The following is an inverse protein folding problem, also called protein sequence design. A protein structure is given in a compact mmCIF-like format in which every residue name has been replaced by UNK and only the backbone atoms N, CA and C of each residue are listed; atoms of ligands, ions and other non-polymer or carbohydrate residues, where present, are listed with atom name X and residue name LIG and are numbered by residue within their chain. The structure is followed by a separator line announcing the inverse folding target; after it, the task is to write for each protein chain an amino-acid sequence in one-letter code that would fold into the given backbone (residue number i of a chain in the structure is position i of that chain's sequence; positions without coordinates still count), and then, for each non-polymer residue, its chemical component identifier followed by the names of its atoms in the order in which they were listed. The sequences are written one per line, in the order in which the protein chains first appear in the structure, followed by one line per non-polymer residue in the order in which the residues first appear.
data_IF_881008145513
#
_entry.id   IF_881008145513
#
_cell.length_a   1.000
_cell.length_b   1.000
_cell.length_c   1.000
_cell.angle_alpha   90.00
_cell.angle_beta   90.00
_cell.angle_gamma   90.00
#
_symmetry.space_group_name_H-M   'P 1'
#
loop_
_entity.id
_entity.type
_entity.pdbx_description
1 polymer ?
#
# COMPACT_ATOMS: atom_id res chain seq x y z
N UNK A 1 11.04 -4.05 12.25
CA UNK A 1 11.00 -3.43 12.60
C UNK A 1 9.34 -3.91 13.46
N UNK A 2 9.30 -3.54 14.97
CA UNK A 2 8.36 -4.16 15.43
C UNK A 2 6.74 -3.45 15.37
N UNK A 3 6.26 -2.98 14.38
CA UNK A 3 4.93 -2.32 14.24
C UNK A 3 4.36 -3.56 12.91
N UNK A 4 3.67 -4.17 13.25
CA UNK A 4 2.97 -5.04 12.03
C UNK A 4 2.85 -4.31 11.12
N UNK A 5 3.18 -5.01 9.45
CA UNK A 5 3.45 -4.59 8.48
C UNK A 5 2.20 -3.45 7.92
N UNK A 6 0.96 -3.72 8.18
CA UNK A 6 -0.10 -2.85 8.55
C UNK A 6 0.47 -1.42 8.44
N UNK A 7 0.31 0.06 7.72
CA UNK A 7 0.57 0.91 8.27
C UNK A 7 -0.24 1.55 9.67
N UNK A 8 -0.04 2.54 10.17
CA UNK A 8 -0.88 3.68 10.98
C UNK A 8 -1.93 4.08 10.49
N UNK A 9 -1.24 5.18 9.99
CA UNK A 9 -2.09 6.47 8.81
C UNK A 9 -2.11 5.70 7.08
N UNK A 10 -3.20 5.81 6.40
CA UNK A 10 -3.25 5.09 5.17
C UNK A 10 -4.23 6.62 4.51
N UNK A 11 -3.34 6.95 3.60
CA UNK A 11 -3.95 8.53 2.88
C UNK A 11 -4.51 7.27 1.54
N UNK A 12 -5.44 8.35 0.94
CA UNK A 12 -6.63 7.24 -0.29
C UNK A 12 -7.08 8.40 -1.02
N UNK A 13 -7.16 8.48 -2.03
CA UNK A 13 -8.01 9.08 -3.27
C UNK A 13 -8.25 8.40 -4.14
N UNK A 14 -9.29 8.24 -4.87
CA UNK A 14 -9.28 7.95 -6.74
C UNK A 14 -8.41 8.87 -7.60
N UNK A 15 -8.01 7.68 -8.07
CA UNK A 15 -6.83 8.06 -9.17
C UNK A 15 -5.36 8.10 -8.37
N UNK A 16 -5.42 7.62 -7.04
CA UNK A 16 -3.67 7.75 -6.82
C UNK A 16 -3.17 6.39 -6.94
N UNK A 17 -1.88 6.79 -7.40
CA UNK A 17 -0.83 5.15 -7.36
C UNK A 17 -0.40 4.77 -5.99
N UNK A 18 -0.34 3.65 -5.86
CA UNK A 18 -0.38 2.59 -4.53
C UNK A 18 0.13 1.57 -4.94
N UNK A 19 1.25 1.17 -4.20
CA UNK A 19 2.02 -0.36 -4.10
C UNK A 19 1.29 -0.87 -2.72
N UNK A 20 1.24 -1.81 -3.21
CA UNK A 20 0.87 -2.93 -1.92
C UNK A 20 2.52 -3.39 -1.32
N UNK A 21 2.11 -3.34 0.27
CA UNK A 21 3.04 -3.63 1.40
C UNK A 21 3.20 -5.21 1.64
N UNK A 22 2.55 -5.89 1.10
CA UNK A 22 2.38 -7.20 2.16
C UNK A 22 2.27 -8.40 0.97
N UNK A 23 2.40 -9.33 1.12
CA UNK A 23 1.81 -10.45 0.13
C UNK A 23 0.22 -10.85 0.59
N UNK A 24 -0.27 -10.45 -0.11
CA UNK A 24 -2.35 -10.76 -0.09
C UNK A 24 -2.74 -12.08 -0.69
N UNK A 25 -1.97 -11.95 -2.08
CA UNK A 25 -2.61 -13.04 -2.63
C UNK A 25 -1.18 -13.27 -4.30
N UNK A 26 -0.22 -14.03 -3.94
CA UNK A 26 0.27 -14.19 -4.84
C UNK A 26 0.18 -14.34 -5.99
N UNK A 27 -0.80 -15.94 -6.41
CA UNK A 27 -1.21 -16.19 -7.69
C UNK A 27 -1.71 -14.97 -8.18
N UNK A 28 -2.53 -14.42 -7.70
CA UNK A 28 -3.16 -13.30 -8.38
C UNK A 28 -2.20 -12.36 -8.55
N UNK A 29 -0.34 -11.99 -8.47
CA UNK A 29 0.04 -10.92 -8.64
C UNK A 29 -0.20 -9.60 -7.32
N UNK A 30 -0.57 -10.42 -6.21
CA UNK A 30 -1.12 -9.27 -5.41
C UNK A 30 -0.19 -9.25 -4.31
N UNK A 31 0.76 -9.23 -4.63
CA UNK A 31 2.50 -9.17 -3.76
C UNK A 31 2.84 -7.94 -3.00
N UNK A 32 3.54 -7.96 -2.27
CA UNK A 32 4.19 -6.76 -1.86
C UNK A 32 5.31 -6.28 -3.28
N UNK A 33 5.20 -5.36 -3.19
CA UNK A 33 5.80 -4.27 -4.47
C UNK A 33 4.85 -4.12 -5.17
N UNK A 34 3.82 -4.63 -5.54
CA UNK A 34 2.50 -4.73 -6.58
C UNK A 34 2.10 -3.57 -6.82
N UNK A 35 2.26 -2.42 -7.92
CA UNK A 35 1.86 -1.18 -8.06
C UNK A 35 0.47 -1.50 -9.16
N UNK A 36 -0.41 -0.51 -8.26
CA UNK A 36 -1.58 -0.17 -9.30
C UNK A 36 -2.20 1.33 -9.27
N UNK A 37 -3.42 1.85 -9.76
CA UNK A 37 -4.20 2.81 -9.60
C UNK A 37 -5.59 2.62 -8.62
N UNK A 38 -5.64 3.46 -7.48
CA UNK A 38 -6.91 3.81 -6.88
C UNK A 38 -8.15 3.92 -8.04
N UNK A 39 -9.36 3.17 -8.39
CA UNK A 39 -10.36 3.70 -8.92
C UNK A 39 -11.64 3.89 -8.28
N UNK A 40 -11.64 3.42 -7.04
CA UNK A 40 -12.64 3.67 -6.23
C UNK A 40 -12.28 3.07 -4.65
N UNK A 41 -13.09 3.83 -4.11
CA UNK A 41 -12.86 3.53 -2.54
C UNK A 41 -14.39 3.50 -1.97
N UNK A 42 -14.85 2.08 -1.07
CA UNK A 42 -15.81 1.49 -0.50
C UNK A 42 -16.23 1.86 0.60
N UNK A 43 -16.86 2.93 1.15
CA UNK A 43 -16.73 2.45 2.84
C UNK A 43 -17.24 1.52 3.46
N UNK A 44 -16.43 1.61 4.53
CA UNK A 44 -17.34 0.84 5.84
C UNK A 44 -19.16 0.95 5.88
N UNK A 45 -19.65 0.26 5.58
CA UNK A 45 -21.01 0.50 6.21
C UNK A 45 -21.53 1.33 7.05
N UNK A 46 -20.65 1.31 8.06
CA UNK A 46 -20.68 1.76 9.76
C UNK A 46 -20.47 3.36 9.39
N UNK A 47 -19.85 4.16 8.49
CA UNK A 47 -19.06 5.57 8.86
C UNK A 47 -20.17 6.23 8.20
N UNK A 48 -20.40 7.33 8.51
CA UNK A 48 -21.42 8.30 8.88
C UNK A 48 -21.14 9.47 7.18
N UNK A 49 -22.50 9.73 6.96
CA UNK A 49 -22.21 10.63 6.01
C UNK A 49 -21.75 11.87 6.03
N UNK A 50 -20.57 12.54 5.17
CA UNK A 50 -19.33 13.30 5.14
C UNK A 50 -19.94 14.30 3.94
N UNK A 51 -19.40 15.63 4.37
CA UNK A 51 -20.30 16.53 3.46
C UNK A 51 -19.16 16.41 2.50
N UNK A 52 -19.59 17.05 0.95
CA UNK A 52 -18.62 16.67 0.09
C UNK A 52 -17.85 18.38 -0.32
N UNK A 53 -18.19 18.99 0.71
CA UNK A 53 -16.88 20.26 0.73
C UNK A 53 -16.23 20.54 1.67
N UNK A 54 -15.75 19.06 2.02
CA UNK A 54 -14.41 18.64 3.44
C UNK A 54 -13.26 17.90 2.31
N UNK A 55 -12.30 18.57 2.27
CA UNK A 55 -11.37 18.14 1.38
C UNK A 55 -10.53 17.10 1.42
N UNK A 56 -10.80 16.95 2.80
CA UNK A 56 -9.88 15.83 4.08
C UNK A 56 -11.12 15.10 4.87
N UNK A 57 -11.41 14.11 4.39
CA UNK A 57 -12.45 13.12 5.40
C UNK A 57 -11.88 12.24 6.47
N UNK A 58 -11.27 12.13 7.67
CA UNK A 58 -10.54 11.11 8.17
C UNK A 58 -11.63 9.80 8.56
N UNK A 59 -11.78 8.65 8.17
CA UNK A 59 -12.59 7.53 8.28
C UNK A 59 -12.19 7.41 9.69
N UNK A 60 -13.35 6.61 10.35
CA UNK A 60 -13.96 6.25 11.16
C UNK A 60 -13.49 4.38 11.80
N UNK A 61 -13.51 4.21 10.35
CA UNK A 61 -13.35 2.20 10.00
C UNK A 61 -12.51 2.54 8.89
N UNK A 62 -11.35 1.79 8.71
CA UNK A 62 -11.02 1.29 6.94
C UNK A 62 -12.29 1.23 6.51
N UNK A 63 -12.17 1.54 4.90
CA UNK A 63 -12.70 0.99 3.64
C UNK A 63 -13.32 -0.13 3.88
N UNK A 64 -14.35 -0.80 3.24
CA UNK A 64 -14.45 -1.56 3.25
C UNK A 64 -13.92 -2.32 2.21
N UNK A 65 -13.54 -2.02 1.02
CA UNK A 65 -12.11 -2.28 0.44
C UNK A 65 -12.40 -1.33 -0.86
N UNK A 66 -11.00 -1.21 -1.73
CA UNK A 66 -10.74 -0.10 -2.47
C UNK A 66 -10.32 -1.12 -3.78
N UNK A 67 -11.04 -0.86 -4.91
CA UNK A 67 -10.77 -1.33 -6.26
C UNK A 67 -9.20 -0.77 -6.66
N UNK A 68 -8.40 -1.65 -7.10
CA UNK A 68 -7.05 -1.15 -7.36
C UNK A 68 -6.92 -1.73 -9.45
N UNK A 69 -7.03 -0.83 -10.32
CA UNK A 69 -6.31 -1.26 -11.66
C UNK A 69 -5.02 -1.27 -11.68
N UNK A 70 -4.63 -2.93 -12.23
CA UNK A 70 -3.15 -3.22 -12.54
C UNK A 70 -3.32 -2.99 -14.04
N UNK A 71 -1.71 -2.49 -14.29
CA UNK A 71 -1.12 -2.93 -15.66
C UNK A 71 -1.38 -4.58 -15.67
N UNK A 72 -0.73 -5.32 -14.77
CA UNK A 72 -0.39 -6.81 -15.07
C UNK A 72 -0.95 -7.65 -14.06
N UNK A 73 -2.19 -8.46 -14.08
CA UNK A 73 -2.74 -9.18 -13.32
C UNK A 73 -2.71 -10.90 -13.61
N UNK A 74 -2.37 -11.81 -13.31
CA UNK A 74 -2.87 -13.30 -13.39
C UNK A 74 -4.63 -13.36 -12.93
N UNK A 75 -4.87 -12.60 -12.24
CA UNK A 75 -6.09 -12.58 -11.89
C UNK A 75 -7.69 -12.66 -13.00
N UNK A 76 -8.22 -13.59 -12.96
CA UNK A 76 -9.61 -13.70 -14.18
C UNK A 76 -10.31 -12.47 -13.63
N UNK A 77 -10.89 -12.08 -14.70
CA UNK A 77 -11.89 -10.49 -14.69
C UNK A 77 -12.89 -11.01 -13.59
N UNK A 78 -13.08 -10.76 -12.37
CA UNK A 78 -14.40 -10.74 -11.72
C UNK A 78 -15.29 -10.07 -12.55
N UNK A 79 -16.37 -10.82 -12.39
CA UNK A 79 -18.17 -10.17 -13.13
C UNK A 79 -18.65 -8.99 -12.11
N UNK A 80 -18.63 -8.16 -13.44
CA UNK A 80 -19.34 -6.89 -12.82
C UNK A 80 -18.20 -5.81 -13.06
N UNK A 81 -16.52 -6.44 -12.99
CA UNK A 81 -15.39 -4.97 -12.52
C UNK A 81 -14.85 -5.26 -14.31
N UNK A 82 -14.10 -4.06 -14.28
CA UNK A 82 -13.66 -3.86 -15.50
C UNK A 82 -12.10 -4.81 -15.45
N UNK A 83 -11.44 -5.20 -16.79
CA UNK A 83 -10.19 -5.90 -16.69
C UNK A 83 -9.00 -5.53 -16.34
N UNK A 84 -8.49 -6.25 -15.27
CA UNK A 84 -7.48 -5.93 -14.33
C UNK A 84 -7.60 -4.96 -13.44
N UNK A 85 -9.20 -4.88 -12.48
CA UNK A 85 -9.47 -4.22 -11.80
C UNK A 85 -9.75 -5.76 -10.40
N UNK A 86 -9.13 -5.44 -9.36
CA UNK A 86 -9.46 -6.01 -8.21
C UNK A 86 -9.49 -5.58 -6.99
N UNK A 87 -10.59 -5.96 -6.30
CA UNK A 87 -10.49 -5.28 -4.74
C UNK A 87 -9.49 -5.67 -3.89
N UNK A 88 -9.52 -4.69 -3.03
CA UNK A 88 -8.07 -5.07 -1.72
C UNK A 88 -8.78 -4.69 -0.96
N UNK A 89 -8.80 -5.73 0.16
CA UNK A 89 -9.49 -5.46 1.50
C UNK A 89 -9.04 -5.12 2.25
N UNK A 90 -8.98 -4.24 3.81
CA UNK A 90 -7.97 -4.02 4.73
C UNK A 90 -7.68 -5.51 5.49
N UNK A 91 -6.89 -5.95 5.94
CA UNK A 91 -6.55 -6.73 6.52
C UNK A 91 -5.78 -6.60 7.97
N UNK A 92 -6.30 -7.87 8.69
CA UNK A 92 -5.95 -7.51 10.50
C UNK A 92 -4.41 -8.08 10.58
N UNK A 93 -3.60 -7.78 11.58
CA UNK A 93 -2.06 -8.07 12.26
C UNK A 93 -1.91 -8.02 13.85
N UNK A 94 -1.57 -9.26 13.99
CA UNK A 94 -1.23 -8.94 15.53
C UNK A 94 0.13 -8.49 16.00
N UNK A 95 0.43 -7.75 16.62
CA UNK A 95 1.84 -7.38 16.83
C UNK A 95 1.87 -6.63 18.49
N UNK A 96 3.04 -7.10 19.09
CA UNK A 96 3.10 -6.99 20.52
C UNK A 96 4.40 -5.67 20.73
N UNK A 97 3.75 -4.94 21.62
CA UNK A 97 4.63 -3.65 22.39
C UNK A 97 4.88 -4.17 23.34
N UNK A 98 5.92 -3.20 23.84
CA UNK A 98 6.84 -3.30 25.02
C UNK A 98 6.33 -1.91 25.42
N UNK A 99 5.51 -1.89 27.23
CA UNK A 99 5.85 -0.37 27.70
C UNK A 99 6.30 -0.82 29.25
N UNK A 100 7.77 -0.86 29.33
CA UNK A 100 8.36 -1.01 30.13
C UNK A 100 9.16 -2.57 30.25
N UNK A 101 8.67 -2.88 31.64
CA UNK A 101 8.39 -4.88 31.76
C UNK A 101 6.87 -5.27 31.39
N UNK A 102 5.76 -4.59 30.89
CA UNK A 102 4.73 -5.22 30.20
C UNK A 102 4.65 -5.64 28.83
N UNK A 103 4.20 -6.61 28.34
CA UNK A 103 4.05 -6.89 27.10
C UNK A 103 2.67 -6.76 26.53
N UNK A 104 1.65 -6.00 25.81
CA UNK A 104 0.71 -5.91 25.72
C UNK A 104 0.55 -6.65 24.07
N UNK A 105 -0.56 -7.38 23.65
CA UNK A 105 -0.40 -7.46 22.25
C UNK A 105 -1.64 -6.28 21.77
N UNK A 106 -1.19 -5.91 20.23
CA UNK A 106 -2.30 -4.91 19.77
C UNK A 106 -2.72 -5.30 18.44
N UNK A 107 -4.02 -5.81 18.54
CA UNK A 107 -4.92 -5.70 16.97
C UNK A 107 -4.72 -4.56 15.83
N UNK A 108 -3.95 -4.76 14.72
CA UNK A 108 -4.66 -3.52 13.53
C UNK A 108 -5.13 -4.39 12.86
N UNK A 109 -6.20 -3.29 12.01
CA UNK A 109 -7.07 -3.89 10.78
C UNK A 109 -6.62 -2.45 10.06
N UNK A 110 -6.25 -2.65 8.64
CA UNK A 110 -5.78 -1.45 8.05
C UNK A 110 -5.54 -2.17 6.11
N UNK A 111 -5.58 -1.04 5.27
CA UNK A 111 -5.25 -1.82 4.13
C UNK A 111 -3.75 -1.63 3.95
N UNK A 112 -3.23 -3.01 3.31
CA UNK A 112 -1.85 -3.35 3.02
C UNK A 112 -1.29 -2.44 1.87
N UNK A 113 -1.82 -1.35 2.18
CA UNK A 113 -0.91 0.14 0.86
C UNK A 113 0.24 1.16 0.93
N UNK A 114 0.43 1.49 0.72
CA UNK A 114 1.40 3.20 0.60
C UNK A 114 1.50 3.48 -0.77
N UNK A 115 1.31 4.46 -0.76
CA UNK A 115 1.26 6.07 -2.03
C UNK A 115 2.66 5.48 -2.76
N UNK A 116 2.85 5.12 -4.26
CA UNK A 116 3.68 4.80 -5.22
C UNK A 116 4.42 5.68 -6.14
N UNK A 117 4.20 7.09 -5.05
CA UNK A 117 4.63 8.25 -6.44
C UNK A 117 6.59 8.10 -6.08
N UNK A 118 6.90 7.80 -4.52
CA UNK A 118 8.51 7.55 -4.58
C UNK A 118 9.01 7.09 -3.60
N UNK A 119 9.94 5.84 -3.76
CA UNK A 119 10.00 5.03 -2.96
C UNK A 119 11.52 4.74 -2.58
N UNK A 120 11.63 3.76 -1.85
CA UNK A 120 13.54 3.74 -2.13
C UNK A 120 13.79 2.46 -2.99
N UNK A 121 15.33 2.30 -3.00
CA UNK A 121 16.07 0.99 -3.72
C UNK A 121 15.41 -0.15 -2.87
N UNK A 122 15.34 0.05 -2.32
CA UNK A 122 14.56 -1.50 -1.49
C UNK A 122 13.24 -1.77 -2.11
N UNK A 123 12.84 -1.05 -1.97
CA UNK A 123 11.46 -1.31 -2.09
C UNK A 123 11.12 -1.00 -3.71
N UNK A 124 11.63 -0.73 -4.49
CA UNK A 124 12.06 -1.07 -5.99
C UNK A 124 12.48 -1.88 -6.43
N UNK A 125 13.45 -3.05 -5.35
CA UNK A 125 14.28 -4.12 -5.90
C UNK A 125 13.45 -5.07 -6.21
N UNK A 126 13.69 -5.79 -7.62
CA UNK A 126 13.30 -7.12 -8.29
C UNK A 126 11.68 -6.56 -9.19
N UNK A 127 11.39 -5.16 -9.59
CA UNK A 127 10.75 -4.69 -9.56
C UNK A 127 11.63 -4.22 -10.96
N UNK A 128 10.18 -4.62 -12.55
CA UNK A 128 10.31 -4.00 -14.21
C UNK A 128 9.59 -2.49 -13.65
N UNK A 129 10.48 -1.06 -13.92
CA UNK A 129 9.64 -0.13 -14.03
C UNK A 129 10.85 0.51 -15.15
N UNK A 130 9.29 0.32 -16.35
CA UNK A 130 9.90 1.12 -17.49
C UNK A 130 10.35 2.86 -17.48
N UNK A 131 9.93 3.57 -16.99
CA UNK A 131 10.55 5.13 -16.71
C UNK A 131 10.44 5.51 -15.28
N UNK A 132 12.37 5.35 -14.72
CA UNK A 132 12.33 6.23 -13.51
C UNK A 132 12.74 7.57 -13.44
N UNK A 133 12.48 8.22 -12.58
CA UNK A 133 13.54 9.07 -11.77
C UNK A 133 14.00 8.68 -10.51
N UNK A 134 15.61 9.08 -10.80
CA UNK A 134 16.08 8.68 -9.56
C UNK A 134 17.15 9.79 -8.82
N UNK A 135 16.49 9.68 -7.82
CA UNK A 135 17.32 10.61 -6.65
C UNK A 135 18.64 10.21 -6.32
N UNK A 136 19.71 10.47 -6.55
CA UNK A 136 21.13 10.13 -5.98
C UNK A 136 21.54 10.53 -5.19
N UNK A 137 21.11 11.95 -4.46
CA UNK A 137 21.49 12.91 -3.29
C UNK A 137 21.21 12.64 -1.99
N UNK A 138 21.30 13.32 -0.86
CA UNK A 138 20.32 13.47 0.58
C UNK A 138 19.33 14.17 0.94
N UNK A 139 18.54 13.75 2.00
CA UNK A 139 18.38 12.48 3.13
C UNK A 139 17.38 11.85 3.98
N UNK A 140 17.45 11.57 3.91
CA UNK A 140 18.71 10.71 5.78
C UNK A 140 19.41 9.50 6.24
N UNK A 141 20.50 9.25 6.30
CA UNK A 141 21.21 7.76 6.78
C UNK A 141 22.30 7.32 6.13
N UNK A 142 21.61 6.98 4.76
CA UNK A 142 22.36 6.11 3.77
C UNK A 142 23.70 6.22 2.93
N UNK A 143 24.84 5.92 3.06
CA UNK A 143 25.90 6.33 2.42
C UNK A 143 25.83 5.08 0.90
N UNK A 144 26.02 6.25 -0.31
CA UNK A 144 25.66 5.78 -1.47
C UNK A 144 26.52 4.67 -1.88
N UNK A 145 26.45 3.43 -1.93
CA UNK A 145 26.81 2.39 -2.52
C UNK A 145 26.68 2.24 -3.59
N UNK A 146 27.61 1.70 -4.59
CA UNK A 146 27.57 0.85 -6.18
C UNK A 146 26.16 -0.26 -5.87
N UNK A 147 26.07 -1.06 -5.13
CA UNK A 147 25.04 -1.77 -4.95
C UNK A 147 23.53 -0.63 -5.21
N UNK A 148 23.63 0.30 -4.23
CA UNK A 148 22.41 0.70 -4.47
C UNK A 148 22.22 1.76 -5.83
N UNK A 149 23.28 2.06 -6.64
CA UNK A 149 23.04 2.65 -7.99
C UNK A 149 22.52 1.70 -9.06
N UNK A 150 23.58 0.11 -8.85
CA UNK A 150 23.12 -0.94 -9.34
C UNK A 150 21.68 -1.52 -9.16
N UNK A 151 21.12 -1.91 -7.99
CA UNK A 151 19.48 -1.93 -7.95
C UNK A 151 18.80 -0.95 -8.87
N UNK A 152 18.77 0.34 -8.34
CA UNK A 152 17.89 1.64 -8.88
C UNK A 152 18.05 1.69 -10.28
N UNK A 153 19.30 1.17 -11.47
CA UNK A 153 19.38 1.05 -12.83
C UNK A 153 18.76 -0.19 -13.35
N UNK A 154 18.76 -1.65 -12.41
CA UNK A 154 18.78 -2.36 -13.24
C UNK A 154 17.07 -2.87 -13.45
#
# INVERSE_FOLDING_TARGET
DERAALPNRTELAVGMEVMVTLNVETDLDIANGARGEITKIILNKHEDAFSEFIPIVKLTYPPAYILIKRHHTKAVQLEGLKENVLPLVPLEQMFKVFQGHEQKAIMRQQLPVTPAYAFTDYHSQGQTISHTIIDIGDPPTGGLTPFNVYVTLS
#
